data_IF_546031811392
#
_entry.id   IF_546031811392
#
_cell.length_a   1.000
_cell.length_b   1.000
_cell.length_c   1.000
_cell.angle_alpha   90.00
_cell.angle_beta   90.00
_cell.angle_gamma   90.00
#
_symmetry.space_group_name_H-M   'P 1'
#
loop_
_entity.id
_entity.type
_entity.pdbx_description
1 polymer ?
#
# COMPACT_ATOMS: atom_id res chain seq x y z
N UNK A 1 -2.55 10.42 25.96
CA UNK A 1 -2.13 11.25 25.52
C UNK A 1 -1.64 11.16 23.59
N UNK A 2 -2.52 11.77 23.25
CA UNK A 2 -2.70 11.79 21.84
C UNK A 2 -1.40 12.67 21.58
N UNK A 3 -0.83 12.84 20.18
CA UNK A 3 0.06 14.07 19.90
C UNK A 3 -0.67 14.84 19.10
N UNK A 4 0.02 16.37 18.77
CA UNK A 4 -0.87 17.28 17.81
C UNK A 4 0.79 16.87 16.68
N UNK A 5 -0.32 17.55 15.46
CA UNK A 5 0.65 16.53 14.04
C UNK A 5 1.82 17.46 14.00
N UNK A 6 2.76 17.15 13.98
CA UNK A 6 4.26 17.39 13.86
C UNK A 6 4.50 17.21 12.76
N UNK A 7 4.61 18.18 11.58
CA UNK A 7 5.32 18.07 10.22
C UNK A 7 6.78 17.81 10.08
N UNK A 8 7.70 17.59 11.45
CA UNK A 8 9.04 16.65 11.00
C UNK A 8 8.78 15.43 11.12
N UNK A 9 8.15 14.86 12.16
CA UNK A 9 7.92 13.81 12.14
C UNK A 9 7.12 13.10 10.84
N UNK A 10 6.12 13.88 10.26
CA UNK A 10 5.35 13.42 9.24
C UNK A 10 6.42 13.52 7.87
N UNK A 11 7.10 14.25 8.01
CA UNK A 11 8.38 13.92 6.56
C UNK A 11 8.94 13.37 6.84
N UNK A 12 10.07 13.00 8.20
CA UNK A 12 10.50 11.64 7.94
C UNK A 12 10.00 10.28 8.18
N UNK A 13 8.77 10.19 8.49
CA UNK A 13 8.13 8.75 8.62
C UNK A 13 7.22 8.85 7.10
N UNK A 14 7.03 9.47 6.63
CA UNK A 14 6.15 9.39 5.08
C UNK A 14 7.19 9.75 3.93
N UNK A 15 7.55 8.49 3.32
CA UNK A 15 8.15 8.70 1.60
C UNK A 15 7.48 9.48 0.75
N UNK A 16 8.19 9.90 0.17
CA UNK A 16 7.91 10.33 -1.57
C UNK A 16 7.44 9.68 -2.12
N UNK A 17 6.50 9.27 -2.96
CA UNK A 17 5.76 8.58 -3.92
C UNK A 17 6.71 8.74 -5.01
N UNK A 18 7.79 7.77 -5.73
CA UNK A 18 8.40 7.57 -6.54
C UNK A 18 8.11 7.04 -8.01
N UNK A 19 6.69 6.72 -7.52
CA UNK A 19 5.98 5.27 -8.51
C UNK A 19 6.09 4.16 -8.96
N UNK A 20 7.25 3.84 -7.24
CA UNK A 20 7.45 2.56 -6.72
C UNK A 20 6.29 1.63 -6.17
N UNK A 21 5.47 0.93 -7.00
CA UNK A 21 4.48 0.07 -5.64
C UNK A 21 5.06 -0.11 -3.99
N UNK A 22 6.26 -0.50 -4.22
CA UNK A 22 6.69 -0.71 -2.93
C UNK A 22 6.39 0.05 -1.97
N UNK A 23 7.14 1.27 -2.19
CA UNK A 23 7.00 2.88 -1.89
C UNK A 23 5.73 3.74 -1.43
N UNK A 24 4.52 2.94 -2.11
CA UNK A 24 3.48 3.11 -2.21
C UNK A 24 2.98 2.83 -0.79
N UNK A 25 3.38 1.30 -0.61
CA UNK A 25 2.65 0.04 0.33
C UNK A 25 3.13 0.49 1.55
N UNK A 26 4.98 1.01 1.37
CA UNK A 26 5.19 1.85 2.75
C UNK A 26 4.53 3.23 3.19
N UNK A 27 4.30 4.02 2.27
CA UNK A 27 3.28 5.44 2.62
C UNK A 27 2.27 4.79 3.18
N UNK A 28 1.10 3.87 2.46
CA UNK A 28 -0.21 3.62 3.25
C UNK A 28 -0.22 3.34 4.80
N UNK A 29 1.15 2.06 5.13
CA UNK A 29 1.34 1.81 6.41
C UNK A 29 1.98 2.63 7.06
N UNK A 30 2.82 3.58 6.55
CA UNK A 30 2.88 4.72 7.47
C UNK A 30 1.77 5.72 7.88
N UNK A 31 0.95 6.00 6.66
CA UNK A 31 -0.14 6.70 6.89
C UNK A 31 -1.12 6.25 8.40
N UNK A 32 -1.23 4.88 7.86
CA UNK A 32 -2.45 4.02 9.33
C UNK A 32 -1.52 4.28 10.18
N UNK A 33 -0.02 4.15 10.57
CA UNK A 33 0.76 4.36 11.84
C UNK A 33 0.38 5.31 12.01
N UNK A 34 0.75 6.94 11.37
CA UNK A 34 1.08 7.93 11.85
C UNK A 34 -0.99 8.55 12.32
N UNK A 35 -1.44 8.06 11.87
CA UNK A 35 -3.27 8.19 12.03
C UNK A 35 -3.38 7.98 13.38
N UNK A 36 -3.14 6.44 13.90
CA UNK A 36 -3.44 5.66 14.88
C UNK A 36 -2.58 6.88 16.43
N UNK A 37 -1.71 7.40 16.10
CA UNK A 37 -1.49 8.38 17.10
C UNK A 37 -1.65 9.78 17.00
N UNK A 38 -2.54 10.29 16.47
CA UNK A 38 -3.04 11.40 16.11
C UNK A 38 -4.10 11.62 16.54
N UNK A 39 -4.51 12.96 17.10
CA UNK A 39 -5.79 13.34 17.77
C UNK A 39 -6.40 13.69 16.48
N UNK A 40 -7.65 14.14 16.10
CA UNK A 40 -9.29 14.00 15.21
C UNK A 40 -8.14 15.53 14.42
N UNK A 41 -7.62 16.76 15.30
CA UNK A 41 -7.68 17.81 14.43
C UNK A 41 -6.17 17.68 14.07
N UNK A 42 -5.23 16.15 14.25
CA UNK A 42 -3.87 16.62 13.81
C UNK A 42 -4.42 14.79 12.19
N UNK A 43 -5.48 14.57 12.40
CA UNK A 43 -5.63 13.26 11.34
C UNK A 43 -5.82 14.31 9.93
N UNK A 44 -7.15 15.47 10.09
CA UNK A 44 -6.87 16.33 8.93
C UNK A 44 -5.82 17.06 8.21
N UNK A 45 -5.29 17.43 9.23
CA UNK A 45 -3.64 18.37 9.05
C UNK A 45 -2.98 16.93 8.20
N UNK A 46 -2.76 16.07 8.62
CA UNK A 46 -1.95 14.78 7.73
C UNK A 46 -2.59 14.46 6.30
N UNK A 47 -4.23 14.37 6.43
CA UNK A 47 -5.08 14.29 4.96
C UNK A 47 -4.37 15.24 4.06
N UNK A 48 -4.20 16.00 4.41
CA UNK A 48 -4.16 17.53 3.83
C UNK A 48 -2.47 17.64 3.59
N UNK A 49 -1.53 17.21 4.35
CA UNK A 49 0.02 17.09 4.36
C UNK A 49 0.12 15.77 3.04
N UNK A 50 -0.29 14.53 2.94
CA UNK A 50 -0.01 13.34 2.01
C UNK A 50 -0.81 14.09 0.87
N UNK A 51 -1.98 14.51 0.65
CA UNK A 51 -2.21 14.91 -0.61
C UNK A 51 -1.80 16.00 -1.67
N UNK A 52 -0.86 17.35 -0.49
CA UNK A 52 0.07 18.31 -0.94
C UNK A 52 0.96 17.72 -1.50
N UNK A 53 2.10 17.00 -0.46
CA UNK A 53 3.52 17.07 0.04
C UNK A 53 4.10 15.52 -0.49
N UNK A 54 3.41 14.41 -0.78
CA UNK A 54 3.36 12.68 -0.46
C UNK A 54 3.21 12.44 -1.51
N UNK A 55 2.22 12.91 -2.71
CA UNK A 55 1.51 12.00 -3.89
C UNK A 55 2.29 12.72 -4.96
N UNK A 56 2.55 11.50 -5.73
CA UNK A 56 3.26 12.34 -6.91
C UNK A 56 1.60 13.23 -8.31
N UNK A 57 2.08 14.22 -9.03
CA UNK A 57 1.09 14.28 -10.00
C UNK A 57 0.52 13.80 -10.67
N UNK A 58 0.38 12.45 -11.13
CA UNK A 58 0.11 11.32 -11.53
C UNK A 58 -1.03 10.52 -11.03
N UNK A 59 -0.28 10.15 -9.06
CA UNK A 59 -1.95 9.99 -7.99
C UNK A 59 -2.62 11.01 -7.30
N UNK A 60 -2.46 12.48 -7.36
CA UNK A 60 -3.33 13.64 -6.96
C UNK A 60 -4.30 13.24 -8.35
N UNK A 61 -4.52 13.56 -9.82
CA UNK A 61 -5.08 12.74 -10.66
C UNK A 61 -6.04 11.84 -10.63
N UNK A 62 -5.75 10.62 -9.92
CA UNK A 62 -6.43 9.54 -10.12
C UNK A 62 -7.05 9.42 -8.45
N UNK A 63 -7.09 10.62 -7.56
CA UNK A 63 -7.38 10.17 -6.28
C UNK A 63 -8.58 11.91 -6.04
N UNK A 64 -9.22 11.85 -4.82
CA UNK A 64 -10.32 12.64 -4.79
C UNK A 64 -9.57 14.46 -4.03
N UNK A 65 -9.98 15.08 -4.64
CA UNK A 65 -9.40 16.72 -3.79
C UNK A 65 -9.24 16.73 -2.41
N UNK A 66 -10.41 16.15 -2.04
CA UNK A 66 -11.18 16.35 -0.77
C UNK A 66 -11.45 14.71 -0.36
N UNK A 67 -11.31 14.63 1.36
CA UNK A 67 -11.31 13.14 1.94
C UNK A 67 -11.72 13.59 3.77
N UNK A 68 -12.66 13.23 3.93
CA UNK A 68 -13.47 13.51 4.87
C UNK A 68 -12.21 12.99 6.44
N UNK A 69 -12.02 11.48 5.71
CA UNK A 69 -11.59 10.32 6.86
C UNK A 69 -9.64 10.38 6.19
N UNK A 70 -8.84 9.58 6.96
CA UNK A 70 -7.63 9.18 5.94
C UNK A 70 -7.63 7.58 6.24
N UNK A 71 -9.15 7.14 6.66
CA UNK A 71 -9.72 5.88 6.20
C UNK A 71 -9.65 5.72 4.84
N UNK A 72 -10.77 6.72 4.45
CA UNK A 72 -11.61 7.23 2.95
C UNK A 72 -9.71 7.13 1.99
N UNK A 73 -9.08 8.14 2.50
CA UNK A 73 -7.57 8.37 1.81
C UNK A 73 -7.09 6.64 1.49
N UNK A 74 -6.68 6.46 2.60
CA UNK A 74 -6.33 5.06 2.41
C UNK A 74 -7.03 3.72 1.48
N UNK A 75 -7.75 4.09 1.55
CA UNK A 75 -8.88 2.95 0.78
C UNK A 75 -8.33 3.22 -0.68
N UNK A 76 -8.93 4.17 -1.04
CA UNK A 76 -8.65 5.40 -2.51
C UNK A 76 -6.84 5.02 -2.65
N UNK A 77 -6.35 5.13 -2.04
CA UNK A 77 -4.95 4.48 -2.79
C UNK A 77 -4.18 2.95 -3.01
N UNK A 78 -4.91 2.46 -1.76
CA UNK A 78 -5.05 0.75 -2.39
C UNK A 78 -5.71 0.71 -3.46
N UNK A 79 -6.78 0.89 -3.75
CA UNK A 79 -7.57 1.29 -4.61
C UNK A 79 -7.01 1.34 -6.10
N UNK A 80 -6.50 2.74 -6.18
CA UNK A 80 -6.36 3.33 -7.57
C UNK A 80 -4.64 3.78 -7.76
N UNK A 81 -3.65 3.44 -7.05
CA UNK A 81 -2.53 3.39 -6.58
C UNK A 81 -1.82 2.33 -6.62
N UNK A 82 -2.18 1.11 -5.93
CA UNK A 82 -2.09 -0.13 -5.96
C UNK A 82 -2.33 -0.79 -7.40
N UNK A 83 -1.25 -1.61 -8.04
CA UNK A 83 -1.60 -2.13 -8.61
C UNK A 83 -2.55 -3.88 -8.56
N UNK A 84 -4.18 -3.83 -8.71
CA UNK A 84 -4.57 -5.19 -8.27
C UNK A 84 -4.14 -6.47 -9.26
N UNK A 85 -2.87 -7.20 -9.08
CA UNK A 85 -2.70 -8.65 -9.80
C UNK A 85 -3.52 -9.23 -9.37
N UNK A 86 -4.49 -9.25 -10.72
CA UNK A 86 -5.41 -9.98 -10.75
C UNK A 86 -5.27 -11.72 -10.35
N UNK A 87 -5.95 -12.88 -9.44
CA UNK A 87 -5.82 -13.84 -9.14
C UNK A 87 -5.58 -14.41 -10.83
N UNK A 88 -6.10 -14.47 -11.73
CA UNK A 88 -6.09 -15.05 -12.94
C UNK A 88 -5.06 -14.77 -13.59
N UNK A 89 -3.86 -12.96 -13.38
CA UNK A 89 -3.43 -12.84 -13.93
C UNK A 89 -2.10 -13.64 -12.91
N UNK A 90 -2.25 -13.94 -11.79
CA UNK A 90 -0.79 -14.40 -11.47
C UNK A 90 -1.17 -15.99 -11.52
N UNK A 91 -2.31 -16.64 -11.43
CA UNK A 91 -2.52 -18.33 -11.58
C UNK A 91 -1.86 -18.69 -13.27
N UNK A 92 -1.73 -17.39 -14.13
CA UNK A 92 -1.16 -17.71 -15.03
C UNK A 92 0.12 -17.16 -15.08
N UNK A 93 0.99 -16.40 -14.57
CA UNK A 93 2.21 -16.68 -13.96
C UNK A 93 2.73 -17.75 -13.60
N UNK A 94 2.41 -18.56 -12.51
CA UNK A 94 2.56 -19.33 -11.52
C UNK A 94 2.78 -20.82 -12.42
N UNK A 95 1.88 -20.93 -13.54
CA UNK A 95 2.06 -22.12 -14.57
C UNK A 95 3.04 -21.69 -15.42
N UNK A 96 2.97 -20.35 -16.00
CA UNK A 96 4.09 -20.43 -16.36
C UNK A 96 5.54 -19.86 -16.16
N UNK A 97 6.02 -20.15 -14.95
CA UNK A 97 7.02 -20.10 -14.24
C UNK A 97 7.90 -21.38 -14.73
N UNK A 98 9.32 -20.90 -15.50
CA UNK A 98 10.46 -22.28 -15.11
C UNK A 98 11.53 -21.76 -14.72
N UNK A 99 12.29 -22.86 -14.30
CA UNK A 99 13.06 -22.96 -13.22
C UNK A 99 14.54 -22.12 -14.07
N UNK A 100 14.44 -22.08 -15.33
CA UNK A 100 15.31 -21.95 -16.08
C UNK A 100 16.87 -22.11 -15.75
N UNK A 101 17.87 -20.41 -15.98
CA UNK A 101 18.99 -20.19 -14.79
C UNK A 101 18.80 -20.07 -13.58
N UNK A 102 17.98 -20.30 -12.70
CA UNK A 102 17.32 -19.70 -11.33
C UNK A 102 18.11 -20.82 -10.75
N UNK A 103 18.98 -20.67 -9.09
CA UNK A 103 18.99 -21.15 -8.44
C UNK A 103 18.07 -21.65 -8.10
N UNK A 104 17.77 -23.54 -7.13
CA UNK A 104 17.02 -24.04 -6.62
C UNK A 104 15.89 -23.23 -5.57
N UNK A 105 16.88 -22.67 -4.93
CA UNK A 105 16.48 -22.26 -3.68
C UNK A 105 15.66 -20.39 -4.09
N UNK A 106 16.60 -19.61 -5.43
CA UNK A 106 15.56 -18.42 -5.85
C UNK A 106 14.18 -18.75 -6.79
N UNK A 107 14.34 -19.71 -7.09
CA UNK A 107 12.69 -20.47 -7.87
C UNK A 107 11.84 -20.66 -6.76
N UNK A 108 12.23 -21.68 -5.98
CA UNK A 108 11.32 -21.52 -4.53
C UNK A 108 10.60 -20.33 -3.90
N UNK A 109 12.12 -19.53 -3.70
CA UNK A 109 10.95 -18.16 -3.18
C UNK A 109 10.63 -17.35 -3.96
N UNK A 110 10.85 -17.67 -5.59
CA UNK A 110 9.68 -16.86 -6.02
C UNK A 110 8.49 -17.42 -6.27
N UNK A 111 8.51 -18.69 -6.50
CA UNK A 111 6.99 -19.68 -6.58
C UNK A 111 6.15 -19.85 -5.29
N UNK A 112 6.65 -19.13 -4.17
CA UNK A 112 6.28 -19.43 -2.59
C UNK A 112 5.69 -17.75 -2.66
N UNK A 113 6.70 -16.70 -3.25
CA UNK A 113 5.82 -15.15 -3.10
C UNK A 113 4.75 -15.33 -4.05
N UNK A 114 4.92 -16.03 -4.97
CA UNK A 114 4.26 -16.03 -6.00
C UNK A 114 2.35 -16.67 -5.57
N UNK A 115 2.52 -17.55 -4.68
CA UNK A 115 1.59 -18.50 -3.93
C UNK A 115 0.67 -17.52 -2.92
N UNK A 116 1.85 -16.66 -2.00
CA UNK A 116 1.23 -15.80 -1.19
C UNK A 116 0.28 -14.60 -1.90
N UNK A 117 0.87 -14.42 -2.70
CA UNK A 117 0.48 -12.99 -3.74
C UNK A 117 -1.24 -13.42 -4.17
N UNK A 118 -1.44 -14.98 -4.52
CA UNK A 118 -2.43 -15.51 -5.37
C UNK A 118 -3.19 -16.13 -4.16
N UNK A 119 -2.78 -16.20 -3.11
CA UNK A 119 -4.09 -16.40 -2.13
C UNK A 119 -4.36 -15.18 -1.31
N UNK A 120 -3.77 -13.64 -1.83
CA UNK A 120 -4.37 -12.82 -0.98
C UNK A 120 -4.89 -12.45 -2.37
N UNK A 121 -4.88 -12.66 -3.18
CA UNK A 121 -5.59 -11.82 -4.54
C UNK A 121 -7.18 -13.09 -4.66
N UNK A 122 -6.83 -14.14 -4.21
CA UNK A 122 -8.05 -15.09 -4.00
C UNK A 122 -9.13 -14.36 -3.07
N UNK A 123 -8.30 -14.30 -1.84
CA UNK A 123 -9.48 -13.82 -0.51
C UNK A 123 -9.84 -12.12 -0.99
N UNK A 124 -9.68 -11.87 -1.89
CA UNK A 124 -10.30 -10.35 -2.41
C UNK A 124 -9.50 -9.18 -1.08
N UNK A 125 -7.91 -9.99 -1.02
CA UNK A 125 -7.52 -8.83 0.22
C UNK A 125 -8.15 -8.83 1.46
N UNK A 126 -8.80 -9.64 1.89
CA UNK A 126 -9.09 -10.03 3.37
C UNK A 126 -8.19 -10.74 3.74
N UNK A 127 -7.08 -10.59 5.07
CA UNK A 127 -6.64 -11.29 5.12
C UNK A 127 -7.23 -12.00 6.77
N UNK A 128 -8.53 -11.98 7.28
CA UNK A 128 -9.19 -12.95 8.29
C UNK A 128 -9.31 -14.26 7.58
N UNK A 129 -9.46 -14.61 6.11
CA UNK A 129 -10.09 -15.36 5.57
C UNK A 129 -8.98 -16.63 6.28
N UNK A 130 -8.12 -16.40 6.31
CA UNK A 130 -7.24 -17.55 6.43
C UNK A 130 -6.80 -18.32 8.07
N UNK A 131 -7.74 -17.87 8.57
CA UNK A 131 -8.34 -19.03 9.89
C UNK A 131 -8.42 -20.32 9.66
N UNK A 132 -7.29 -21.30 9.07
CA UNK A 132 -7.20 -22.27 9.51
C UNK A 132 -6.75 -22.39 10.61
#
# INVERSE_FOLDING_TARGET
>A
MTEKFNLKTATSLLPLMNGNESVTKQLIDAIELYDSLLDNDGKQALTNYVLKARLTESAKIRLKNVYASNALLVQDMRRFLLTTKSAASLSTQLVQIRQNNMSIEDFGRKVENLLVELTIAQADGNSEALQI
#
